data_IF_387216542000
#
_entry.id   IF_387216542000
#
_cell.length_a   1.000
_cell.length_b   1.000
_cell.length_c   1.000
_cell.angle_alpha   90.00
_cell.angle_beta   90.00
_cell.angle_gamma   90.00
#
_symmetry.space_group_name_H-M   'P 1'
#
loop_
_entity.id
_entity.type
_entity.pdbx_description
1 polymer ?
#
# COMPACT_ATOMS: atom_id res chain seq x y z
N UNK A 1 -16.93 -14.94 -43.79
CA UNK A 1 -17.59 -14.40 -42.59
C UNK A 1 -16.69 -14.56 -41.58
N UNK A 2 -15.64 -13.50 -41.27
CA UNK A 2 -15.13 -13.45 -40.01
C UNK A 2 -15.91 -13.38 -38.69
N UNK A 3 -16.15 -14.03 -38.20
CA UNK A 3 -17.29 -14.12 -36.99
C UNK A 3 -15.90 -13.01 -35.68
N UNK A 4 -16.58 -12.35 -35.23
CA UNK A 4 -15.61 -12.03 -33.97
C UNK A 4 -16.02 -12.93 -33.04
N UNK A 5 -15.01 -13.67 -32.80
CA UNK A 5 -15.80 -14.48 -31.38
C UNK A 5 -15.58 -13.56 -30.28
N UNK A 6 -16.33 -13.15 -29.29
CA UNK A 6 -16.01 -12.44 -28.56
C UNK A 6 -14.81 -13.43 -27.77
N UNK A 7 -14.09 -12.96 -26.73
CA UNK A 7 -13.30 -13.39 -25.76
C UNK A 7 -14.26 -14.30 -25.19
N UNK A 8 -13.83 -15.21 -24.56
CA UNK A 8 -14.70 -16.25 -23.47
C UNK A 8 -14.97 -15.69 -22.02
N UNK A 9 -13.86 -14.81 -21.58
CA UNK A 9 -14.51 -13.86 -20.69
C UNK A 9 -15.80 -13.10 -20.50
N UNK A 10 -15.50 -12.24 -22.17
CA UNK A 10 -16.82 -11.60 -21.93
C UNK A 10 -18.23 -12.06 -22.56
N UNK A 11 -18.31 -13.07 -22.62
CA UNK A 11 -19.62 -14.30 -22.63
C UNK A 11 -19.63 -14.73 -21.35
N UNK A 12 -19.28 -14.56 -20.58
CA UNK A 12 -18.44 -15.48 -19.35
C UNK A 12 -19.29 -13.93 -18.60
N UNK A 13 -19.97 -12.72 -18.93
CA UNK A 13 -19.88 -11.51 -17.87
C UNK A 13 -19.44 -11.46 -16.80
N UNK A 14 -17.61 -11.54 -16.70
CA UNK A 14 -16.49 -11.37 -16.03
C UNK A 14 -15.82 -10.17 -16.39
N UNK A 15 -15.78 -8.69 -15.68
CA UNK A 15 -15.52 -7.78 -15.56
C UNK A 15 -14.50 -7.39 -15.21
N UNK A 16 -13.89 -6.37 -15.49
CA UNK A 16 -12.29 -6.21 -14.99
C UNK A 16 -12.61 -5.84 -13.43
N UNK A 17 -12.01 -6.08 -12.42
CA UNK A 17 -11.95 -6.30 -10.79
C UNK A 17 -12.96 -6.98 -10.07
N UNK A 18 -13.42 -7.75 -10.75
CA UNK A 18 -14.46 -9.11 -10.30
C UNK A 18 -12.97 -10.54 -9.76
N UNK A 19 -12.71 -10.89 -8.66
CA UNK A 19 -12.48 -11.58 -7.83
C UNK A 19 -13.09 -12.92 -8.40
N UNK A 20 -12.15 -13.72 -8.91
CA UNK A 20 -12.69 -15.33 -9.07
C UNK A 20 -12.11 -16.29 -7.14
N UNK A 21 -13.26 -16.52 -6.95
CA UNK A 21 -12.80 -17.69 -5.50
C UNK A 21 -12.93 -18.95 -5.90
N UNK A 22 -13.46 -19.49 -6.95
CA UNK A 22 -13.61 -20.87 -7.08
C UNK A 22 -14.01 -20.97 -8.72
N UNK A 23 -13.43 -22.27 -9.27
CA UNK A 23 -13.49 -22.69 -10.32
C UNK A 23 -14.16 -24.12 -10.11
N UNK A 24 -15.17 -25.07 -10.92
CA UNK A 24 -15.56 -25.97 -10.48
C UNK A 24 -15.12 -26.74 -9.19
N UNK A 25 -15.47 -26.06 -8.49
CA UNK A 25 -16.22 -26.17 -7.09
C UNK A 25 -14.51 -26.10 -6.33
N UNK A 26 -13.96 -25.87 -7.01
CA UNK A 26 -12.24 -25.97 -6.43
C UNK A 26 -11.95 -24.25 -6.06
N UNK A 27 -11.72 -23.89 -4.89
CA UNK A 27 -11.29 -23.04 -4.34
C UNK A 27 -9.95 -22.51 -4.90
N UNK A 28 -10.10 -21.34 -5.53
CA UNK A 28 -8.60 -20.83 -6.40
C UNK A 28 -8.31 -19.60 -5.39
N UNK A 29 -6.87 -20.25 -4.80
CA UNK A 29 -5.80 -19.60 -3.88
C UNK A 29 -4.77 -18.81 -4.79
N UNK A 30 -4.11 -19.57 -6.15
CA UNK A 30 -3.27 -18.96 -6.65
C UNK A 30 -3.19 -19.28 -8.06
N UNK A 31 -2.52 -18.78 -9.07
CA UNK A 31 -3.05 -18.18 -10.58
C UNK A 31 -2.74 -20.11 -11.20
N UNK A 32 -1.29 -20.99 -10.21
CA UNK A 32 -0.76 -22.05 -10.70
C UNK A 32 -2.49 -22.86 -10.95
N UNK A 33 -3.37 -22.64 -10.38
CA UNK A 33 -4.39 -23.87 -10.13
C UNK A 33 -5.36 -23.58 -11.56
N UNK A 34 -4.75 -22.28 -12.26
CA UNK A 34 -6.08 -22.36 -12.41
C UNK A 34 -5.72 -22.84 -14.13
N UNK A 35 -4.80 -22.81 -14.69
CA UNK A 35 -4.26 -22.93 -15.77
C UNK A 35 -4.82 -24.84 -16.19
N UNK A 36 -4.14 -25.52 -15.22
CA UNK A 36 -4.85 -27.26 -15.14
C UNK A 36 -6.13 -27.61 -15.70
N UNK A 37 -6.85 -26.12 -14.99
CA UNK A 37 -8.57 -26.49 -14.94
C UNK A 37 -9.09 -25.85 -16.03
N UNK A 38 -8.92 -24.96 -17.10
CA UNK A 38 -8.93 -24.67 -18.14
C UNK A 38 -8.58 -25.37 -19.52
N UNK A 39 -7.28 -26.41 -18.90
CA UNK A 39 -6.63 -27.06 -20.03
C UNK A 39 -7.65 -27.95 -20.29
N UNK A 40 -8.16 -28.84 -19.24
CA UNK A 40 -8.62 -30.10 -18.99
C UNK A 40 -10.12 -29.95 -19.47
N UNK A 41 -11.37 -28.74 -18.64
CA UNK A 41 -12.01 -28.56 -19.69
C UNK A 41 -12.48 -28.04 -20.82
N UNK A 42 -11.15 -27.42 -21.63
CA UNK A 42 -10.88 -27.33 -22.90
C UNK A 42 -10.79 -28.30 -23.75
N UNK A 43 -10.29 -29.17 -23.31
CA UNK A 43 -10.05 -31.00 -23.93
C UNK A 43 -10.95 -31.22 -23.96
N UNK A 44 -11.81 -31.28 -22.89
CA UNK A 44 -13.25 -32.27 -23.12
C UNK A 44 -14.79 -31.12 -23.18
N UNK A 45 -13.88 -30.21 -23.64
CA UNK A 45 -15.22 -29.11 -24.17
C UNK A 45 -16.59 -28.85 -23.04
N UNK A 46 -15.74 -29.02 -21.88
CA UNK A 46 -16.66 -28.75 -20.84
C UNK A 46 -16.86 -27.40 -20.52
N UNK A 47 -18.37 -26.87 -19.74
CA UNK A 47 -18.10 -25.47 -19.33
C UNK A 47 -17.55 -25.12 -17.92
N UNK A 48 -16.62 -24.74 -17.94
CA UNK A 48 -16.29 -24.18 -16.25
C UNK A 48 -17.25 -22.83 -15.57
N UNK A 49 -17.77 -24.24 -14.43
CA UNK A 49 -18.56 -23.18 -13.59
C UNK A 49 -17.56 -22.29 -12.54
N UNK A 50 -17.59 -21.28 -12.79
CA UNK A 50 -16.78 -20.03 -12.09
C UNK A 50 -17.67 -19.03 -10.79
N UNK A 51 -17.27 -19.24 -9.76
CA UNK A 51 -18.07 -18.70 -8.99
C UNK A 51 -17.16 -16.94 -8.79
N UNK A 52 -17.07 -15.67 -8.96
CA UNK A 52 -16.76 -14.71 -8.73
C UNK A 52 -17.69 -14.02 -7.85
N UNK A 53 -16.79 -12.28 -7.07
CA UNK A 53 -17.16 -12.08 -6.07
C UNK A 53 -16.94 -10.09 -6.83
N UNK A 54 -18.28 -9.94 -7.04
CA UNK A 54 -18.28 -8.47 -7.35
C UNK A 54 -18.56 -7.22 -6.51
N UNK A 55 -17.31 -7.09 -6.59
CA UNK A 55 -18.08 -5.72 -4.71
C UNK A 55 -18.37 -6.73 -3.66
N UNK A 56 -19.49 -6.63 -2.96
CA UNK A 56 -20.06 -7.57 -1.92
C UNK A 56 -21.09 -8.40 -2.51
N UNK A 57 -21.23 -8.90 -3.72
CA UNK A 57 -21.76 -9.95 -4.52
C UNK A 57 -21.17 -11.33 -4.30
N UNK A 58 -21.67 -12.34 -4.42
CA UNK A 58 -21.41 -13.65 -5.48
C UNK A 58 -21.69 -13.73 -6.16
N UNK A 59 -21.18 -14.18 -7.78
CA UNK A 59 -21.86 -14.42 -8.55
C UNK A 59 -21.82 -15.76 -9.32
N UNK A 60 -22.15 -16.74 -9.72
CA UNK A 60 -22.01 -17.97 -10.64
C UNK A 60 -22.03 -17.66 -12.02
N UNK A 61 -21.24 -18.38 -12.84
CA UNK A 61 -21.10 -17.72 -14.47
C UNK A 61 -20.58 -19.18 -14.63
N UNK A 62 -21.07 -19.46 -16.28
CA UNK A 62 -19.97 -20.27 -16.85
C UNK A 62 -18.97 -19.84 -17.81
N UNK A 63 -18.54 -20.45 -18.19
CA UNK A 63 -16.82 -19.97 -19.13
C UNK A 63 -16.70 -20.97 -19.74
N UNK A 64 -16.56 -20.66 -21.08
CA UNK A 64 -16.09 -21.81 -21.92
C UNK A 64 -14.91 -21.94 -22.23
N UNK A 65 -14.14 -22.82 -22.53
CA UNK A 65 -12.48 -22.46 -22.82
C UNK A 65 -12.34 -22.44 -24.44
N UNK A 66 -11.41 -21.51 -25.02
CA UNK A 66 -11.31 -21.57 -26.31
C UNK A 66 -10.15 -22.21 -26.88
N UNK A 67 -10.22 -23.21 -27.81
CA UNK A 67 -8.30 -23.32 -28.39
C UNK A 67 -7.87 -22.15 -29.59
N UNK A 68 -7.04 -21.41 -29.11
CA UNK A 68 -6.23 -21.18 -29.13
C UNK A 68 -5.29 -21.47 -30.18
N UNK A 69 -5.31 -21.00 -31.82
CA UNK A 69 -5.11 -21.78 -32.81
C UNK A 69 -3.37 -21.40 -33.01
N UNK A 70 -2.67 -19.68 -32.41
CA UNK A 70 -1.49 -19.82 -32.83
C UNK A 70 -0.84 -20.08 -31.33
N UNK A 71 -1.23 -20.42 -30.62
CA UNK A 71 -0.26 -20.47 -29.09
C UNK A 71 -0.25 -22.18 -28.74
N UNK A 72 -1.28 -23.00 -29.44
CA UNK A 72 -2.19 -24.20 -29.65
C UNK A 72 -2.21 -24.62 -28.21
N UNK A 73 -2.94 -24.06 -27.53
CA UNK A 73 -3.47 -24.01 -26.17
C UNK A 73 -4.94 -23.77 -26.10
N UNK A 74 -5.63 -23.88 -24.60
CA UNK A 74 -7.22 -23.44 -24.31
C UNK A 74 -7.05 -22.47 -23.59
N UNK A 75 -7.62 -20.97 -23.83
CA UNK A 75 -7.98 -19.78 -23.57
C UNK A 75 -9.10 -19.59 -22.90
N UNK A 76 -9.05 -18.98 -21.84
CA UNK A 76 -10.57 -17.74 -21.53
C UNK A 76 -10.31 -16.00 -21.65
N UNK A 77 -9.43 -16.33 -22.16
CA UNK A 77 -9.55 -14.48 -22.63
C UNK A 77 -9.82 -13.63 -21.20
N UNK A 78 -9.07 -14.07 -20.20
CA UNK A 78 -9.07 -13.09 -19.07
C UNK A 78 -7.89 -12.76 -19.10
N UNK A 79 -7.52 -12.00 -18.78
CA UNK A 79 -5.88 -11.73 -17.63
C UNK A 79 -5.91 -11.55 -16.19
N UNK A 80 -5.95 -12.71 -15.62
CA UNK A 80 -5.95 -13.07 -14.38
C UNK A 80 -4.55 -12.02 -13.72
N UNK A 81 -4.87 -11.16 -12.48
CA UNK A 81 -3.52 -10.87 -11.74
C UNK A 81 -3.53 -11.68 -10.52
N UNK A 82 -2.39 -11.75 -10.24
CA UNK A 82 -2.71 -12.77 -8.73
C UNK A 82 -1.58 -12.24 -7.91
N UNK A 83 -1.23 -11.05 -7.87
CA UNK A 83 -0.48 -10.20 -6.56
C UNK A 83 -0.55 -8.63 -7.06
N UNK A 84 0.07 -8.03 -6.10
CA UNK A 84 0.11 -6.90 -6.42
C UNK A 84 1.38 -6.29 -5.27
N UNK A 85 1.99 -5.70 -5.69
CA UNK A 85 3.57 -4.93 -5.45
C UNK A 85 3.31 -3.43 -5.44
N UNK A 86 4.28 -3.56 -4.45
CA UNK A 86 4.48 -1.47 -4.26
C UNK A 86 4.88 -1.73 -3.71
N UNK A 87 5.89 0.01 -3.77
CA UNK A 87 6.74 0.45 -2.31
C UNK A 87 6.03 1.37 -1.63
N UNK A 88 6.28 1.00 -0.39
CA UNK A 88 5.77 1.79 0.58
C UNK A 88 6.70 2.17 1.99
N UNK A 89 6.49 3.19 2.78
CA UNK A 89 7.20 3.64 3.78
C UNK A 89 6.63 3.26 4.74
N UNK A 90 7.45 3.01 5.36
CA UNK A 90 7.05 2.70 6.76
C UNK A 90 7.23 3.40 7.89
N UNK A 91 6.06 3.87 8.41
CA UNK A 91 5.33 4.95 9.76
C UNK A 91 5.82 4.47 11.01
N UNK A 92 5.25 3.75 11.67
CA UNK A 92 6.13 3.34 12.48
C UNK A 92 5.79 2.06 13.06
N UNK A 93 6.60 1.41 14.11
CA UNK A 93 6.84 0.10 14.32
C UNK A 93 6.36 0.35 15.56
N UNK A 94 5.58 -0.42 16.48
CA UNK A 94 5.71 -0.61 18.17
C UNK A 94 5.74 -2.11 18.34
N UNK A 95 7.32 -1.85 19.25
CA UNK A 95 8.22 -2.87 19.58
C UNK A 95 7.21 -4.00 20.87
N UNK A 96 6.66 -3.56 21.40
CA UNK A 96 5.97 -4.18 22.19
C UNK A 96 4.81 -4.72 22.10
N UNK A 97 4.01 -4.68 20.82
CA UNK A 97 3.13 -5.57 19.92
C UNK A 97 3.73 -5.97 18.84
N UNK A 98 4.36 -5.42 17.97
CA UNK A 98 5.21 -6.33 17.11
C UNK A 98 4.40 -5.36 15.69
N UNK A 99 3.36 -4.09 16.05
CA UNK A 99 2.52 -4.13 15.01
C UNK A 99 3.23 -2.86 13.99
N UNK A 100 3.05 -2.59 12.85
CA UNK A 100 3.17 -2.15 12.23
C UNK A 100 2.27 -0.94 11.37
N UNK A 101 2.69 0.73 10.90
CA UNK A 101 1.65 1.09 9.78
C UNK A 101 2.69 1.81 8.92
N UNK A 102 2.01 1.78 7.71
CA UNK A 102 2.41 2.30 6.34
C UNK A 102 1.54 2.98 5.69
N UNK A 103 2.70 3.61 4.86
CA UNK A 103 2.08 4.78 4.17
C UNK A 103 0.92 6.17 4.07
N UNK A 104 -0.08 5.69 5.12
CA UNK A 104 -0.64 6.95 5.42
C UNK A 104 -2.37 6.82 4.36
N UNK A 105 -2.45 5.90 3.41
CA UNK A 105 -3.57 6.16 2.33
C UNK A 105 -3.80 4.20 2.08
N UNK A 106 -4.94 3.75 1.38
CA UNK A 106 -5.73 2.92 1.36
C UNK A 106 -4.61 2.49 -0.01
N UNK A 107 -4.53 1.81 -0.16
CA UNK A 107 -3.95 1.35 -2.20
C UNK A 107 -4.97 0.65 -2.41
N UNK A 108 -5.22 0.76 -3.73
CA UNK A 108 -6.72 0.66 -4.41
C UNK A 108 -5.58 0.20 -6.24
N UNK A 109 -6.10 -1.01 -6.61
CA UNK A 109 -5.89 -1.56 -8.18
C UNK A 109 -6.23 -0.70 -9.35
N UNK A 110 -4.71 -0.43 -10.03
CA UNK A 110 -4.85 0.65 -10.99
C UNK A 110 -6.08 0.95 -11.64
N UNK A 111 -6.37 -0.34 -12.21
CA UNK A 111 -7.27 -0.75 -13.13
C UNK A 111 -8.82 -0.10 -13.09
N UNK A 112 -9.00 -1.03 -11.43
CA UNK A 112 -10.78 -0.45 -11.07
C UNK A 112 -10.80 0.65 -10.26
N UNK A 113 -9.95 1.22 -9.66
CA UNK A 113 -9.57 2.40 -9.06
C UNK A 113 -10.09 1.91 -7.23
N UNK A 114 -10.36 0.56 -7.12
CA UNK A 114 -11.15 0.06 -6.29
C UNK A 114 -9.83 -0.70 -5.32
N UNK A 115 -10.54 -0.26 -3.58
CA UNK A 115 -9.33 -0.72 -2.31
C UNK A 115 -9.09 -1.85 -2.54
N UNK A 116 -7.33 -2.53 -2.83
CA UNK A 116 -7.29 -4.07 -3.09
C UNK A 116 -7.49 -4.92 -1.61
N UNK A 117 -9.07 -5.83 -1.79
CA UNK A 117 -9.18 -6.60 -0.80
C UNK A 117 -7.39 -7.65 -0.32
N UNK A 118 -7.10 -7.45 1.01
CA UNK A 118 -6.29 -8.50 1.40
C UNK A 118 -6.54 -9.42 2.05
N UNK A 119 -6.64 -10.86 1.20
CA UNK A 119 -6.57 -12.15 1.76
C UNK A 119 -5.11 -12.49 2.70
N UNK A 120 -3.80 -12.44 1.77
CA UNK A 120 -2.90 -12.90 2.37
C UNK A 120 -1.86 -11.71 1.64
N UNK A 121 -0.84 -10.95 2.51
CA UNK A 121 0.02 -10.42 2.26
C UNK A 121 1.43 -10.72 2.97
N UNK A 122 2.63 -10.14 2.57
CA UNK A 122 3.93 -9.75 2.98
C UNK A 122 4.57 -8.73 2.66
N UNK A 123 5.39 -8.27 3.68
CA UNK A 123 6.21 -7.12 3.37
C UNK A 123 7.78 -7.72 2.82
N UNK A 124 8.55 -7.31 2.42
CA UNK A 124 9.72 -7.51 2.25
C UNK A 124 10.90 -6.53 2.28
N UNK A 125 12.33 -6.61 2.37
CA UNK A 125 12.95 -5.32 2.45
C UNK A 125 13.41 -5.11 1.28
N UNK A 126 13.41 -3.43 1.19
CA UNK A 126 13.71 -3.10 -0.09
C UNK A 126 14.51 -1.77 -0.17
N UNK A 127 15.60 -1.78 -1.26
CA UNK A 127 16.65 -0.82 -1.10
C UNK A 127 16.46 0.16 -2.23
N UNK A 128 16.18 1.29 -1.75
CA UNK A 128 16.04 2.55 -3.16
C UNK A 128 17.36 3.20 -3.73
N UNK A 129 17.26 2.62 -5.01
CA UNK A 129 18.68 2.30 -6.02
C UNK A 129 18.57 3.82 -7.26
N UNK A 130 17.40 4.36 -6.87
CA UNK A 130 17.37 5.86 -8.08
C UNK A 130 15.73 6.57 -7.59
N UNK A 131 16.14 7.82 -7.96
CA UNK A 131 14.90 8.63 -7.84
C UNK A 131 14.70 9.39 -8.85
N UNK A 132 13.75 8.96 -9.69
CA UNK A 132 13.08 10.07 -10.16
C UNK A 132 12.73 11.37 -10.28
N UNK A 133 13.27 12.67 -10.30
CA UNK A 133 12.54 13.38 -9.94
C UNK A 133 11.79 14.00 -10.53
N UNK A 134 10.67 15.32 -9.63
CA UNK A 134 9.01 15.39 -10.15
C UNK A 134 9.42 16.64 -11.08
N UNK A 135 8.14 16.78 -11.84
CA UNK A 135 8.54 18.18 -11.89
C UNK A 135 7.18 18.55 -12.00
N UNK A 136 6.76 19.81 -12.31
CA UNK A 136 5.71 20.33 -12.61
C UNK A 136 4.20 19.96 -13.63
N UNK A 137 3.17 18.92 -13.01
CA UNK A 137 2.00 18.19 -13.44
C UNK A 137 2.27 16.81 -13.57
N UNK A 138 4.32 16.53 -13.55
CA UNK A 138 4.49 14.91 -13.19
C UNK A 138 4.98 14.84 -11.65
N UNK A 139 4.21 13.87 -10.98
CA UNK A 139 4.62 12.87 -9.64
C UNK A 139 6.48 12.64 -9.87
N UNK A 140 7.09 12.93 -9.32
CA UNK A 140 8.22 12.26 -9.44
C UNK A 140 7.99 10.52 -8.76
N UNK A 141 8.88 9.66 -8.61
CA UNK A 141 9.05 7.95 -7.95
C UNK A 141 10.26 7.83 -7.55
N UNK A 142 10.17 7.20 -6.16
CA UNK A 142 11.37 6.42 -5.40
C UNK A 142 11.31 5.02 -6.37
N UNK A 143 12.51 4.70 -7.53
CA UNK A 143 13.04 3.18 -7.70
C UNK A 143 13.78 2.25 -6.22
N UNK A 144 12.85 1.53 -6.03
CA UNK A 144 13.84 0.36 -5.37
C UNK A 144 13.87 -0.84 -5.67
N UNK A 145 14.78 -1.90 -5.57
CA UNK A 145 14.61 -3.31 -5.36
C UNK A 145 14.74 -3.69 -4.74
N UNK A 146 13.58 -5.04 -4.99
CA UNK A 146 13.45 -5.92 -3.56
C UNK A 146 14.52 -7.31 -3.15
N UNK A 147 15.05 -6.50 -1.58
CA UNK A 147 16.02 -7.74 -1.20
C UNK A 147 15.24 -8.99 -1.04
N UNK A 148 15.23 -10.21 -1.93
CA UNK A 148 14.68 -11.59 -1.93
C UNK A 148 15.63 -12.55 -1.19
N UNK A 149 15.99 -11.98 -0.20
CA UNK A 149 16.86 -13.18 0.72
C UNK A 149 15.83 -14.29 1.33
N UNK A 150 14.95 -14.70 1.07
CA UNK A 150 14.10 -15.46 1.85
C UNK A 150 12.95 -15.15 2.77
N UNK A 151 13.77 -14.15 3.24
CA UNK A 151 13.11 -13.14 4.60
C UNK A 151 11.92 -12.71 4.86
N UNK A 152 10.86 -12.87 4.91
CA UNK A 152 9.32 -12.59 4.79
C UNK A 152 9.68 -11.45 5.90
N UNK A 153 9.61 -10.31 6.15
CA UNK A 153 9.73 -9.42 7.26
C UNK A 153 8.58 -9.26 8.14
N UNK A 154 7.62 -9.59 7.72
CA UNK A 154 5.83 -9.41 8.56
C UNK A 154 4.99 -9.72 6.87
N UNK A 155 3.53 -9.90 8.20
CA UNK A 155 2.61 -10.06 7.59
C UNK A 155 2.24 -8.55 6.99
N UNK A 156 0.80 -8.57 6.02
CA UNK A 156 0.22 -7.41 5.99
C UNK A 156 -1.19 -8.29 5.95
N UNK A 157 -2.17 -7.07 7.08
CA UNK A 157 -3.58 -7.76 7.31
C UNK A 157 -4.72 -6.89 7.22
N UNK A 158 -4.52 -5.76 6.75
CA UNK A 158 -5.20 -4.79 6.58
C UNK A 158 -4.92 -3.80 5.49
N UNK A 159 -5.75 -2.91 4.84
CA UNK A 159 -5.63 -1.98 3.82
C UNK A 159 -7.10 -1.61 4.34
N UNK A 160 -6.56 -0.29 4.72
CA UNK A 160 -7.53 1.59 5.05
C UNK A 160 -7.34 2.49 4.69
N UNK A 161 -7.99 3.38 4.94
CA UNK A 161 -7.85 4.39 4.24
C UNK A 161 -6.89 5.65 5.00
N UNK A 162 -6.42 4.82 6.32
CA UNK A 162 -4.87 5.46 7.19
C UNK A 162 -3.81 4.70 6.50
N UNK A 163 -3.48 3.57 5.86
CA UNK A 163 -2.62 3.10 5.66
C UNK A 163 -3.16 1.76 5.19
N UNK A 164 -1.70 0.87 5.53
CA UNK A 164 -1.54 -0.91 5.71
C UNK A 164 -1.11 -0.85 7.21
N UNK A 165 -1.56 -2.00 7.32
CA UNK A 165 -0.98 -2.25 8.97
C UNK A 165 -0.85 -4.41 9.10
N UNK A 166 0.03 -4.41 9.91
CA UNK A 166 0.14 -5.90 9.66
C UNK A 166 1.19 -5.64 11.11
N UNK A 167 1.82 -7.36 11.35
CA UNK A 167 2.99 -7.55 12.23
C UNK A 167 4.03 -7.90 11.61
N UNK A 168 5.17 -7.64 12.20
CA UNK A 168 6.36 -8.20 12.09
C UNK A 168 7.11 -9.49 12.70
N UNK A 169 7.56 -10.09 12.36
CA UNK A 169 8.33 -11.59 12.82
C UNK A 169 9.40 -10.92 13.90
N UNK A 170 10.66 -10.09 13.39
CA UNK A 170 11.16 -9.44 14.18
C UNK A 170 11.64 -8.21 13.95
N UNK A 171 12.09 -7.71 15.14
CA UNK A 171 12.05 -6.22 15.42
C UNK A 171 13.04 -5.17 14.34
N UNK A 172 12.74 -4.57 13.27
CA UNK A 172 13.20 -4.32 12.17
C UNK A 172 15.11 -3.79 12.84
N UNK A 173 14.74 -3.07 13.66
CA UNK A 173 16.20 -2.27 14.70
C UNK A 173 17.16 -3.48 14.44
N UNK A 174 17.78 -3.94 13.60
CA UNK A 174 19.04 -4.13 13.93
C UNK A 174 19.81 -2.67 13.04
N UNK A 175 19.45 -1.68 13.26
CA UNK A 175 20.30 -0.82 13.11
C UNK A 175 20.63 0.10 14.19
N UNK A 176 22.04 0.44 14.50
CA UNK A 176 22.59 0.89 15.96
C UNK A 176 22.58 2.32 15.24
N UNK A 177 21.53 3.13 14.33
CA UNK A 177 20.78 4.37 14.03
C UNK A 177 20.41 5.25 15.46
N UNK A 178 20.11 6.39 15.09
CA UNK A 178 19.42 7.59 16.19
C UNK A 178 17.91 7.38 16.34
N UNK A 179 17.55 6.56 15.26
CA UNK A 179 15.97 6.65 15.18
C UNK A 179 15.34 4.85 15.24
N UNK A 180 16.44 4.26 16.17
CA UNK A 180 16.16 2.73 16.98
C UNK A 180 15.77 3.09 18.03
N UNK A 181 15.15 3.66 18.52
CA UNK A 181 14.90 4.26 19.73
C UNK A 181 13.08 4.42 19.78
N UNK A 182 12.31 4.26 20.78
CA UNK A 182 11.03 4.53 20.79
C UNK A 182 11.31 5.98 20.61
N UNK A 183 9.65 6.61 20.13
CA UNK A 183 9.65 8.20 19.68
C UNK A 183 8.06 8.38 20.77
N UNK A 184 8.19 9.28 21.29
CA UNK A 184 6.72 9.74 21.84
C UNK A 184 6.00 9.89 20.83
N UNK A 185 4.61 10.01 20.68
CA UNK A 185 3.44 10.96 19.30
C UNK A 185 3.06 11.89 20.29
N UNK A 186 2.72 12.87 18.98
CA UNK A 186 1.74 13.76 19.35
C UNK A 186 0.33 13.42 19.45
N UNK A 187 -0.45 14.33 20.27
CA UNK A 187 -2.15 14.08 19.96
C UNK A 187 -2.42 15.38 18.59
N UNK A 188 -3.35 15.34 17.97
CA UNK A 188 -3.71 16.64 16.98
C UNK A 188 -3.30 17.56 17.73
N UNK A 189 -4.21 17.98 18.64
CA UNK A 189 -4.20 19.19 20.05
C UNK A 189 -2.71 19.75 19.65
N UNK A 190 -1.47 19.05 19.62
CA UNK A 190 -0.16 19.62 20.24
C UNK A 190 0.33 19.60 19.17
N UNK A 191 -0.11 19.54 17.40
CA UNK A 191 0.92 19.48 16.79
C UNK A 191 0.44 21.41 15.93
N UNK A 192 1.75 22.01 15.70
CA UNK A 192 1.62 23.31 15.44
C UNK A 192 2.04 23.45 14.01
N UNK A 193 1.84 24.48 13.57
CA UNK A 193 2.31 25.37 12.81
C UNK A 193 3.51 25.88 12.71
N UNK A 194 4.64 26.05 12.12
CA UNK A 194 5.82 25.76 11.99
C UNK A 194 6.66 24.92 11.43
N UNK A 195 8.17 24.85 11.86
CA UNK A 195 9.08 23.66 11.86
C UNK A 195 8.71 22.18 11.92
N UNK A 196 9.37 21.17 11.00
CA UNK A 196 9.42 20.06 11.79
C UNK A 196 10.43 19.11 10.69
N UNK A 197 10.51 18.09 11.02
CA UNK A 197 10.63 17.34 10.01
C UNK A 197 10.39 16.42 9.45
N UNK A 198 10.47 15.51 8.43
CA UNK A 198 10.43 13.87 7.66
C UNK A 198 11.62 13.08 7.87
N UNK A 199 11.25 11.60 8.41
CA UNK A 199 12.34 10.91 8.19
C UNK A 199 11.79 9.92 6.43
N UNK A 200 13.18 9.74 5.85
CA UNK A 200 12.89 9.39 3.96
C UNK A 200 13.83 8.63 4.24
N UNK A 201 13.66 7.83 3.08
CA UNK A 201 15.23 6.83 2.51
C UNK A 201 15.00 7.11 1.23
N UNK A 202 16.56 8.78 0.85
CA UNK A 202 16.58 8.64 -0.54
C UNK A 202 17.92 8.10 -1.22
N UNK A 203 18.30 7.45 -0.56
CA UNK A 203 18.99 5.88 -1.08
C UNK A 203 19.36 5.04 -0.37
N UNK A 204 20.01 4.17 -0.82
CA UNK A 204 19.91 2.66 -0.07
C UNK A 204 18.99 2.39 0.95
N UNK A 205 19.05 2.26 2.23
CA UNK A 205 18.62 1.67 3.29
C UNK A 205 18.30 3.07 4.20
N UNK A 206 19.20 4.10 3.70
CA UNK A 206 19.62 5.09 4.93
C UNK A 206 18.72 5.87 5.45
N UNK A 207 18.07 6.05 6.98
CA UNK A 207 16.97 7.00 7.07
C UNK A 207 17.50 8.22 7.26
N UNK A 208 17.56 9.25 6.67
CA UNK A 208 17.62 10.42 6.39
C UNK A 208 16.27 11.89 7.28
N UNK A 209 16.71 12.55 8.11
CA UNK A 209 16.19 13.67 8.45
C UNK A 209 15.72 14.73 7.43
N UNK A 210 14.98 15.43 7.01
CA UNK A 210 14.73 16.42 6.03
C UNK A 210 14.30 17.24 6.92
N UNK A 211 14.05 18.55 6.50
CA UNK A 211 13.47 19.90 7.02
C UNK A 211 11.71 20.50 6.18
N UNK A 212 11.22 20.14 7.16
CA UNK A 212 9.61 20.66 6.24
C UNK A 212 8.92 21.91 7.38
N UNK A 213 8.14 21.88 6.70
CA UNK A 213 7.12 23.23 7.61
C UNK A 213 5.95 22.83 7.76
N UNK A 214 5.79 22.74 8.67
CA UNK A 214 3.86 22.20 8.84
C UNK A 214 3.29 24.33 8.62
N UNK A 215 2.50 23.97 7.06
CA UNK A 215 1.71 25.39 6.95
C UNK A 215 0.43 25.57 7.42
N UNK A 216 -0.57 24.67 7.65
CA UNK A 216 -1.65 24.24 8.13
C UNK A 216 -1.74 22.67 8.91
N UNK A 217 -2.57 22.54 10.53
CA UNK A 217 -2.73 21.79 10.82
C UNK A 217 -4.85 21.82 11.34
N UNK A 218 -4.92 21.15 11.05
CA UNK A 218 -6.71 21.09 11.32
C UNK A 218 -6.36 19.86 13.03
N UNK A 219 -7.20 20.75 13.43
CA UNK A 219 -7.52 20.05 15.22
C UNK A 219 -8.91 18.95 14.78
N UNK A 220 -8.72 17.90 14.68
CA UNK A 220 -9.47 17.15 14.02
C UNK A 220 -10.16 16.53 14.91
N UNK A 221 -11.62 15.92 15.58
CA UNK A 221 -12.17 15.59 16.24
C UNK A 221 -12.46 14.28 16.16
N UNK A 222 -12.35 13.93 14.89
CA UNK A 222 -12.34 12.56 14.23
C UNK A 222 -11.63 12.32 13.14
N UNK A 223 -11.11 10.98 12.55
CA UNK A 223 -10.36 10.47 12.16
C UNK A 223 -10.93 11.06 10.69
N UNK A 224 -9.59 11.61 9.73
CA UNK A 224 -9.35 11.88 8.67
C UNK A 224 -8.52 11.77 8.09
N UNK A 225 -8.29 12.17 6.65
CA UNK A 225 -7.19 11.57 6.00
C UNK A 225 -6.07 13.02 5.15
N UNK A 226 -6.72 14.70 6.12
CA UNK A 226 -6.27 15.47 5.70
C UNK A 226 -5.88 16.59 6.41
N UNK A 227 -5.15 15.89 7.43
CA UNK A 227 -5.17 16.69 9.12
C UNK A 227 -4.27 17.67 9.17
N UNK A 228 -2.95 17.14 8.31
CA UNK A 228 -1.74 18.62 8.31
C UNK A 228 -1.19 18.94 6.41
N UNK A 229 -1.07 19.93 6.64
CA UNK A 229 -0.38 20.55 5.03
C UNK A 229 1.03 20.50 5.64
N UNK A 230 1.90 20.36 4.90
CA UNK A 230 3.41 20.62 5.03
C UNK A 230 4.00 20.55 3.39
N UNK A 231 5.12 21.56 3.61
CA UNK A 231 6.17 22.27 2.68
C UNK A 231 7.14 21.63 2.88
N UNK A 232 7.90 20.82 1.70
CA UNK A 232 9.14 20.66 1.99
C UNK A 232 10.29 21.81 1.58
N UNK A 233 11.67 22.14 3.05
CA UNK A 233 11.78 23.60 3.17
C UNK A 233 13.18 22.81 2.92
N UNK A 234 13.79 21.38 3.06
CA UNK A 234 15.22 21.05 2.88
C UNK A 234 15.24 21.20 1.54
N UNK A 235 17.14 21.89 0.85
CA UNK A 235 17.51 21.80 0.02
C UNK A 235 17.81 20.76 -0.59
N UNK A 236 18.47 19.90 0.12
CA UNK A 236 19.14 18.65 -0.13
C UNK A 236 17.69 17.81 -0.71
N UNK A 237 16.73 17.50 -0.20
CA UNK A 237 15.30 16.96 -0.60
C UNK A 237 15.26 17.50 -1.69
N UNK A 238 14.65 18.56 -2.27
CA UNK A 238 14.19 19.12 -3.24
C UNK A 238 15.11 19.47 -4.44
N UNK A 239 16.58 19.16 -4.60
CA UNK A 239 17.51 18.77 -5.54
C UNK A 239 17.62 17.81 -5.80
N UNK A 240 17.55 16.51 -5.17
CA UNK A 240 17.40 15.27 -5.28
C UNK A 240 15.80 14.75 -5.71
N UNK A 241 14.94 15.26 -5.38
CA UNK A 241 13.61 14.72 -5.50
C UNK A 241 12.74 15.64 -6.45
N UNK A 242 12.64 16.96 -6.44
CA UNK A 242 11.82 17.88 -6.87
C UNK A 242 10.91 17.92 -6.07
N UNK A 243 10.41 17.21 -4.70
CA UNK A 243 9.51 17.73 -3.55
C UNK A 243 8.76 16.19 -3.21
N UNK A 244 7.87 16.22 -2.94
CA UNK A 244 6.86 14.68 -2.27
C UNK A 244 6.93 13.94 -3.73
N UNK A 245 7.82 12.75 -3.77
CA UNK A 245 7.89 11.93 -4.82
C UNK A 245 7.05 10.69 -4.22
N UNK A 246 6.64 10.23 -5.71
CA UNK A 246 5.85 8.71 -4.39
C UNK A 246 6.72 7.85 -4.10
N UNK A 247 6.02 7.06 -3.31
CA UNK A 247 7.34 6.17 -2.27
C UNK A 247 7.42 7.29 -1.03
N UNK A 248 7.51 8.15 -1.09
CA UNK A 248 7.47 9.02 0.11
C UNK A 248 6.27 9.12 1.34
N UNK A 249 5.23 8.52 0.94
CA UNK A 249 3.98 8.19 1.24
C UNK A 249 4.26 7.02 2.51
N UNK A 250 4.08 7.45 3.70
CA UNK A 250 4.19 7.06 5.02
C UNK A 250 5.48 7.29 5.85
N UNK A 251 5.95 8.74 4.71
CA UNK A 251 7.60 9.43 5.60
C UNK A 251 6.90 9.66 7.03
N UNK A 252 7.43 9.28 8.60
CA UNK A 252 7.18 9.54 9.47
C UNK A 252 7.68 11.83 9.77
N UNK A 253 6.23 12.34 10.11
CA UNK A 253 6.45 13.59 10.89
C UNK A 253 6.86 13.69 12.02
N UNK A 254 8.19 14.24 11.85
CA UNK A 254 8.00 14.77 13.55
C UNK A 254 8.27 16.36 14.01
N UNK A 255 7.97 16.51 14.78
CA UNK A 255 8.07 18.13 15.47
C UNK A 255 7.74 17.78 17.12
N UNK A 256 8.70 18.66 17.58
CA UNK A 256 9.38 18.52 18.50
C UNK A 256 9.47 16.87 19.46
N UNK A 257 10.26 16.44 19.04
CA UNK A 257 10.86 14.92 19.02
C UNK A 257 9.87 14.16 19.24
N UNK A 258 8.54 14.44 18.40
CA UNK A 258 7.65 13.61 18.87
C UNK A 258 6.81 13.07 17.42
N UNK A 259 6.51 11.95 16.97
CA UNK A 259 5.83 11.51 15.94
C UNK A 259 4.71 11.99 15.45
N UNK A 260 4.15 12.99 14.69
CA UNK A 260 2.73 13.94 14.49
C UNK A 260 2.00 12.83 13.86
N UNK A 261 2.56 12.34 12.69
CA UNK A 261 1.77 11.75 11.35
C UNK A 261 2.77 11.50 10.24
N UNK A 262 1.81 10.84 9.66
CA UNK A 262 2.64 10.46 8.35
C UNK A 262 2.67 11.48 6.94
N UNK A 263 3.23 11.83 5.87
CA UNK A 263 3.28 11.91 4.78
C UNK A 263 2.37 11.23 3.93
N UNK A 264 1.42 12.05 3.06
CA UNK A 264 0.52 10.67 2.40
C UNK A 264 0.06 11.01 1.33
N UNK A 265 -0.58 12.39 0.62
CA UNK A 265 -0.36 13.13 -1.18
C UNK A 265 0.22 14.07 -1.25
N UNK A 266 0.66 14.15 -2.65
CA UNK A 266 1.41 15.45 -3.07
C UNK A 266 0.59 15.81 -3.80
N UNK A 267 0.73 17.86 -3.65
CA UNK A 267 -0.15 17.94 -4.49
C UNK A 267 0.36 18.26 -6.15
N UNK A 268 -0.78 17.91 -6.89
CA UNK A 268 0.12 17.75 -8.27
C UNK A 268 0.54 19.05 -9.13
N UNK A 269 -0.04 20.05 -8.67
CA UNK A 269 0.20 21.12 -8.96
C UNK A 269 1.77 22.34 -8.61
N UNK A 270 1.88 21.73 -7.19
CA UNK A 270 2.98 21.83 -6.63
C UNK A 270 3.98 20.39 -5.61
N UNK A 271 5.07 20.57 -6.25
CA UNK A 271 5.34 18.71 -5.84
C UNK A 271 5.91 19.17 -4.57
N UNK A 272 6.68 20.71 -4.14
CA UNK A 272 7.45 20.74 -2.70
C UNK A 272 5.99 21.17 -1.70
N UNK A 273 4.86 20.88 -2.24
CA UNK A 273 3.65 20.83 -0.81
C UNK A 273 3.00 19.98 -1.33
N UNK A 274 2.46 19.16 -0.07
CA UNK A 274 1.56 18.01 0.05
C UNK A 274 0.76 18.10 1.68
N UNK A 275 -0.12 16.82 1.83
CA UNK A 275 -0.98 16.61 3.03
C UNK A 275 0.03 15.66 3.45
N UNK A 276 0.30 15.86 4.90
CA UNK A 276 0.48 15.03 6.00
C UNK A 276 -0.41 14.51 6.53
N UNK A 277 -1.18 13.58 5.62
CA UNK A 277 -2.24 13.32 5.97
C UNK A 277 -2.85 12.65 7.14
N UNK A 278 -2.26 12.18 7.73
CA UNK A 278 -2.64 11.28 8.56
C UNK A 278 -1.96 11.42 10.29
N UNK A 279 -2.94 12.09 11.12
CA UNK A 279 -2.05 12.32 12.50
C UNK A 279 -2.29 10.54 13.01
N UNK A 280 -0.72 10.53 13.43
CA UNK A 280 -0.30 9.32 14.30
C UNK A 280 -1.43 8.10 15.27
N UNK A 281 -2.12 9.55 15.77
CA UNK A 281 -3.24 9.12 16.92
C UNK A 281 -4.31 7.73 15.87
N UNK A 282 -4.37 8.34 14.61
CA UNK A 282 -5.49 7.15 13.95
C UNK A 282 -5.03 6.02 13.39
N UNK A 283 -3.96 6.12 12.99
CA UNK A 283 -2.45 5.16 12.21
C UNK A 283 -2.93 4.26 13.99
N UNK A 284 -2.20 4.54 14.57
CA UNK A 284 -2.58 3.51 15.97
C UNK A 284 -3.83 2.70 16.14
N UNK A 285 -4.95 3.86 16.02
CA UNK A 285 -6.28 3.14 16.52
C UNK A 285 -6.49 2.44 15.32
N UNK A 286 -5.91 2.45 14.33
CA UNK A 286 -6.56 1.58 12.82
C UNK A 286 -5.47 -0.15 13.29
N UNK A 287 -3.93 0.28 13.65
CA UNK A 287 -3.37 -1.11 14.13
C UNK A 287 -3.90 -1.36 15.20
N UNK A 288 -4.64 -1.08 15.87
CA UNK A 288 -5.63 -1.44 17.52
C UNK A 288 -4.31 -1.24 18.47
N UNK A 289 -3.80 -0.40 18.57
CA UNK A 289 -2.92 0.22 19.97
C UNK A 289 -3.77 1.29 20.21
N UNK A 290 -3.91 0.65 21.59
CA UNK A 290 -5.08 2.03 22.45
C UNK A 290 -3.77 2.78 23.36
N UNK A 291 -3.56 3.95 22.54
CA UNK A 291 -2.59 4.91 23.24
C UNK A 291 -3.47 5.25 24.60
N UNK A 292 -4.89 5.40 25.09
CA UNK A 292 -5.31 6.14 26.17
C UNK A 292 -5.33 5.05 27.32
N UNK A 293 -5.54 3.44 27.34
CA UNK A 293 -5.39 2.75 28.68
C UNK A 293 -3.89 2.82 29.00
N UNK A 294 -2.68 3.56 28.36
CA UNK A 294 -1.07 3.48 29.04
C UNK A 294 -1.46 4.72 29.29
N UNK A 295 -2.05 5.85 29.47
CA UNK A 295 -2.00 7.02 30.47
C UNK A 295 -2.65 6.71 32.03
N UNK A 296 -3.49 5.84 31.69
CA UNK A 296 -4.26 5.25 33.22
C UNK A 296 -3.00 4.12 33.53
N UNK A 297 -2.21 3.75 33.59
CA UNK A 297 -1.20 3.21 33.99
C UNK A 297 0.00 3.77 34.94
N UNK A 298 -0.08 5.17 34.85
CA UNK A 298 1.17 6.31 35.62
C UNK A 298 0.27 6.83 36.57
N UNK A 299 -0.73 7.06 37.34
CA UNK A 299 -0.96 7.31 38.54
C UNK A 299 -1.24 5.37 39.70
N UNK A 300 0.31 5.80 40.49
CA UNK A 300 -0.30 4.79 41.24
C UNK A 300 1.27 5.45 42.38
#
# INVERSE_FOLDING_TARGET
MRGTISPPGEEANIQIGDNILSINDTAITKMEEVAPLVIEAGKNQDPLEVKIKRGNEEISTQLQPAYDIKEKDYRIGLYIRDSAAGIGTMTFFDPNTKKYGALGHIISDMDTRKPVEINNGSIVRSQITDIKKGEHGLPGEKKADFIIDDVQLGDITKNSPFGIFGTLKEALVKGNGKWSKPMPIALPSQVKEGPAQILTVINGEEIEAFDVKIVNSINQSAPATKGIILEITDQRLLEETGGIVQGMSGSPIIQNDKIIGAVTHVFVNDPTSGYGGVHIEWMLDEAGIDIYKQENKKAS
#
